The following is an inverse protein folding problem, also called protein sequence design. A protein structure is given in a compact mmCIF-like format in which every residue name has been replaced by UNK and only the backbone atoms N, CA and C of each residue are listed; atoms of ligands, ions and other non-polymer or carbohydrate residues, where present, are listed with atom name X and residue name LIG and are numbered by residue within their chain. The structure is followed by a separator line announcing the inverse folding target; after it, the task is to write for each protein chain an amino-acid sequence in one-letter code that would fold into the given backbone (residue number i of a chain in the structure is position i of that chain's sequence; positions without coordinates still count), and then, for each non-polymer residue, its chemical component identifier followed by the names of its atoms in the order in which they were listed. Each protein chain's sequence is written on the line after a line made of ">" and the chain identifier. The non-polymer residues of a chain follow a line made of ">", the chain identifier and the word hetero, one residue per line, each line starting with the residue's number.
data_IF_888961474999
#
_entry.id   IF_888961474999
#
_cell.length_a   1.000
_cell.length_b   1.000
_cell.length_c   1.000
_cell.angle_alpha   90.00
_cell.angle_beta   90.00
_cell.angle_gamma   90.00
#
_symmetry.space_group_name_H-M   'P 1'
#
loop_
_entity.id
_entity.type
_entity.pdbx_description
1 polymer ?
#
# COMPACT_ATOMS: atom_id res chain seq x y z
N UNK A 1 -23.32 7.49 27.29
CA UNK A 1 -22.78 6.78 26.66
C UNK A 1 -23.09 7.03 25.53
N UNK A 2 -24.32 7.55 24.52
CA UNK A 2 -24.04 7.81 23.04
C UNK A 2 -22.83 8.50 22.81
N UNK A 3 -22.43 9.46 23.28
CA UNK A 3 -21.03 10.28 23.00
C UNK A 3 -20.10 9.16 22.51
N UNK A 4 -19.52 8.52 24.13
CA UNK A 4 -18.67 7.81 23.65
C UNK A 4 -18.63 6.86 22.79
N UNK A 5 -19.85 5.69 22.28
CA UNK A 5 -19.85 5.14 21.13
C UNK A 5 -19.64 6.10 20.17
N UNK A 6 -20.19 7.42 20.16
CA UNK A 6 -19.73 8.20 18.79
C UNK A 6 -18.20 8.62 18.55
N UNK A 7 -17.45 8.64 19.91
CA UNK A 7 -15.73 9.10 19.15
C UNK A 7 -15.43 7.54 19.39
N UNK A 8 -15.47 6.08 19.50
CA UNK A 8 -14.77 5.15 19.72
C UNK A 8 -15.47 4.92 17.34
N UNK A 9 -16.83 5.03 17.04
CA UNK A 9 -17.16 4.95 15.54
C UNK A 9 -16.23 5.52 14.54
N UNK A 10 -15.83 7.18 15.23
CA UNK A 10 -15.04 8.13 14.26
C UNK A 10 -13.80 7.54 14.33
N UNK A 11 -13.40 6.84 15.62
CA UNK A 11 -11.50 6.61 15.96
C UNK A 11 -12.07 5.51 14.67
N UNK A 12 -12.68 4.14 14.41
CA UNK A 12 -12.11 3.67 14.01
C UNK A 12 -13.10 3.69 12.32
N UNK A 13 -13.74 4.73 11.82
CA UNK A 13 -13.81 5.49 10.49
C UNK A 13 -11.94 5.80 10.29
N UNK A 14 -11.57 6.53 10.93
CA UNK A 14 -10.23 7.34 10.96
C UNK A 14 -8.84 5.84 10.65
N UNK A 15 -9.17 5.10 11.32
CA UNK A 15 -8.15 4.08 11.17
C UNK A 15 -8.56 2.93 10.03
N UNK A 16 -9.79 3.01 9.83
CA UNK A 16 -9.62 2.24 8.49
C UNK A 16 -9.49 3.21 7.16
N UNK A 17 -9.91 3.95 7.12
CA UNK A 17 -9.24 5.22 6.18
C UNK A 17 -7.69 5.18 6.29
N UNK A 18 -7.06 5.46 7.49
CA UNK A 18 -5.33 5.15 7.45
C UNK A 18 -5.22 4.07 6.88
N UNK A 19 -5.73 2.60 7.32
CA UNK A 19 -5.29 0.80 6.32
C UNK A 19 -5.22 1.39 5.04
N UNK A 20 -6.91 1.64 4.23
CA UNK A 20 -6.58 1.67 3.10
C UNK A 20 -6.01 2.54 2.40
N UNK A 21 -5.08 4.20 2.89
CA UNK A 21 -4.36 4.79 2.34
C UNK A 21 -2.98 4.16 1.87
N UNK A 22 -2.63 3.25 3.46
CA UNK A 22 -1.05 2.84 3.41
C UNK A 22 -1.35 1.74 2.70
N UNK A 23 -2.71 0.83 2.66
CA UNK A 23 -2.62 -0.31 1.83
C UNK A 23 -2.53 -0.20 0.22
N UNK A 24 -2.87 1.25 0.00
CA UNK A 24 -2.36 1.72 -1.43
C UNK A 24 -0.92 1.28 -1.82
N UNK A 25 -0.87 0.51 -2.81
CA UNK A 25 0.08 0.30 -3.62
C UNK A 25 1.42 -0.30 -3.16
N UNK A 26 1.74 -1.04 -1.90
CA UNK A 26 1.85 -2.31 -1.88
C UNK A 26 2.05 -3.36 -2.80
N UNK A 27 2.35 -3.47 -3.65
CA UNK A 27 2.30 -4.59 -4.85
C UNK A 27 3.06 -5.70 -4.18
N UNK A 28 2.75 -6.16 -3.49
CA UNK A 28 3.64 -7.72 -2.93
C UNK A 28 4.01 -8.31 -3.69
N UNK A 29 5.47 -8.48 -3.80
CA UNK A 29 6.09 -9.63 -5.16
C UNK A 29 7.07 -10.22 -4.11
N UNK A 30 6.78 -11.36 -5.04
CA UNK A 30 7.94 -12.68 -4.66
C UNK A 30 9.04 -12.57 -5.97
N UNK A 31 8.38 -12.56 -7.04
CA UNK A 31 9.69 -12.32 -8.16
C UNK A 31 9.28 -11.45 -8.81
N UNK A 32 9.98 -10.69 -9.27
CA UNK A 32 10.42 -9.28 -10.38
C UNK A 32 9.31 -9.81 -11.31
N UNK A 33 9.26 -10.48 -12.06
CA UNK A 33 7.81 -11.20 -12.90
C UNK A 33 6.80 -10.74 -12.32
N UNK A 34 6.10 -10.21 -11.59
CA UNK A 34 5.45 -10.18 -10.65
C UNK A 34 4.71 -8.43 -10.66
N UNK A 35 6.13 -7.70 -10.70
CA UNK A 35 6.27 -6.19 -10.81
C UNK A 35 6.12 -5.71 -12.08
N UNK A 36 5.30 -4.82 -12.73
CA UNK A 36 4.81 -4.28 -13.57
C UNK A 36 5.81 -3.50 -14.34
N UNK A 37 6.57 -3.85 -15.65
CA UNK A 37 7.70 -2.98 -16.62
C UNK A 37 7.17 -1.57 -16.72
N UNK A 38 5.99 -1.00 -16.54
CA UNK A 38 5.69 0.21 -17.17
C UNK A 38 5.55 1.56 -16.51
N UNK A 39 6.37 0.89 -15.02
CA UNK A 39 5.73 2.39 -13.96
C UNK A 39 7.55 2.35 -13.97
N UNK A 40 8.85 2.16 -14.25
CA UNK A 40 9.70 2.97 -14.26
C UNK A 40 10.36 3.61 -15.56
N UNK A 41 11.39 4.48 -15.43
CA UNK A 41 11.88 5.12 -16.42
C UNK A 41 12.64 4.08 -17.51
N UNK A 42 12.64 4.79 -18.84
CA UNK A 42 12.98 3.78 -19.47
C UNK A 42 14.89 2.88 -19.20
N UNK A 43 15.34 3.81 -18.40
CA UNK A 43 16.22 2.83 -17.84
C UNK A 43 16.83 1.78 -16.82
N UNK A 44 15.38 2.48 -16.50
CA UNK A 44 15.42 1.43 -14.71
C UNK A 44 14.39 -0.15 -15.22
N UNK A 45 14.87 -0.96 -14.31
CA UNK A 45 13.96 -2.40 -14.84
C UNK A 45 13.18 -2.27 -13.28
N UNK A 46 12.33 -2.56 -13.47
CA UNK A 46 11.19 -3.19 -12.09
C UNK A 46 11.54 -4.71 -11.61
N UNK A 47 12.30 -4.66 -10.22
CA UNK A 47 12.47 -5.72 -9.44
C UNK A 47 11.84 -5.39 -7.90
N UNK A 48 11.43 -6.64 -8.08
CA UNK A 48 11.43 -7.50 -6.46
C UNK A 48 12.49 -6.99 -5.23
N UNK A 49 12.36 -6.35 -4.39
CA UNK A 49 13.43 -5.83 -3.53
C UNK A 49 12.71 -5.43 -1.88
N UNK A 50 13.18 -6.47 -1.05
CA UNK A 50 12.13 -6.66 -0.13
C UNK A 50 10.46 -7.15 0.13
N UNK A 51 10.27 -7.78 -1.05
CA UNK A 51 8.72 -8.20 -1.28
C UNK A 51 8.01 -6.49 -2.11
N UNK A 52 8.87 -6.04 -2.72
CA UNK A 52 8.15 -4.87 -2.83
C UNK A 52 8.83 -4.32 -4.23
N UNK A 53 8.00 -3.84 -5.45
CA UNK A 53 8.27 -3.54 -6.48
C UNK A 53 9.14 -2.20 -6.87
N UNK A 54 10.30 -2.44 -6.78
CA UNK A 54 11.81 -0.91 -6.76
C UNK A 54 11.98 -0.83 -8.56
N UNK A 55 12.03 -0.10 -9.10
CA UNK A 55 13.19 0.71 -10.32
C UNK A 55 14.28 0.94 -9.29
N UNK A 56 15.22 -0.20 -10.17
CA UNK A 56 16.55 -0.33 -10.04
C UNK A 56 17.41 0.07 -11.17
#
# INVERSE_FOLDING_TARGET
>A
MARILSLFYVLIMFVSLFIVVTDGKYVICQNSSQCPRSNCFPYQNSKCVRERCKCV
#
